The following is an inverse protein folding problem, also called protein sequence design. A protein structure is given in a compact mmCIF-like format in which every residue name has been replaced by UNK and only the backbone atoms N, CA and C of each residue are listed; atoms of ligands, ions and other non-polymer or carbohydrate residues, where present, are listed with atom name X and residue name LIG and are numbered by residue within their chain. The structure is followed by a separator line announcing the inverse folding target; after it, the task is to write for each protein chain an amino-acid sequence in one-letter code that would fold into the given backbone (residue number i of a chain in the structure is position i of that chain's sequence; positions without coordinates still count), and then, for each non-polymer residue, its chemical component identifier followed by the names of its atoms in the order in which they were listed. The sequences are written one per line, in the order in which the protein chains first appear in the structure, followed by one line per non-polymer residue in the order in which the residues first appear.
data_IF_491097398349
#
_entry.id   IF_491097398349
#
_cell.length_a   1.000
_cell.length_b   1.000
_cell.length_c   1.000
_cell.angle_alpha   90.00
_cell.angle_beta   90.00
_cell.angle_gamma   90.00
#
_symmetry.space_group_name_H-M   'P 1'
#
loop_
_entity.id
_entity.type
_entity.pdbx_description
1 polymer ?
#
# COMPACT_ATOMS: atom_id res chain seq x y z
N UNK A 1 -62.73 16.89 35.21
CA UNK A 1 -61.49 16.17 34.78
C UNK A 1 -60.10 16.47 33.88
N UNK A 2 -59.05 16.55 34.21
CA UNK A 2 -57.85 16.89 33.92
C UNK A 2 -56.91 15.68 33.17
N UNK A 3 -57.04 16.34 31.65
CA UNK A 3 -56.35 14.98 30.80
C UNK A 3 -54.76 15.95 30.96
N UNK A 4 -54.01 14.51 31.21
CA UNK A 4 -52.54 14.64 31.41
C UNK A 4 -51.85 14.14 30.82
N UNK A 5 -51.67 14.61 29.46
CA UNK A 5 -51.24 14.37 27.76
C UNK A 5 -49.47 14.14 28.40
N UNK A 6 -49.12 12.72 28.85
CA UNK A 6 -47.36 12.46 29.00
C UNK A 6 -46.72 12.50 27.75
N UNK A 7 -45.69 13.53 27.61
CA UNK A 7 -44.78 13.62 26.04
C UNK A 7 -43.56 12.62 27.01
N UNK A 8 -43.62 11.65 26.02
CA UNK A 8 -42.65 10.45 25.86
C UNK A 8 -41.47 11.07 25.22
N UNK A 9 -40.43 11.62 25.68
CA UNK A 9 -39.36 12.11 24.81
C UNK A 9 -38.40 10.60 25.10
N UNK A 10 -38.60 10.51 24.12
CA UNK A 10 -37.67 9.79 23.16
C UNK A 10 -36.08 9.92 23.30
N UNK A 11 -35.26 9.79 24.15
CA UNK A 11 -33.85 10.27 24.38
C UNK A 11 -33.57 9.39 23.38
N UNK A 12 -33.01 9.65 21.63
CA UNK A 12 -32.77 9.00 21.12
C UNK A 12 -30.61 8.67 21.92
N UNK A 13 -30.92 7.54 22.71
CA UNK A 13 -29.02 7.31 22.27
C UNK A 13 -28.20 7.11 21.61
N UNK A 14 -27.47 8.22 21.35
CA UNK A 14 -26.67 7.80 20.33
C UNK A 14 -24.99 7.14 20.80
N UNK A 15 -25.76 6.39 20.25
CA UNK A 15 -24.82 5.35 20.41
C UNK A 15 -23.58 5.38 19.88
N UNK A 16 -22.49 5.65 20.36
CA UNK A 16 -20.98 5.87 20.11
C UNK A 16 -20.57 4.36 18.61
N UNK A 17 -20.55 4.50 18.12
CA UNK A 17 -19.95 3.34 16.86
C UNK A 17 -18.70 3.00 17.63
N UNK A 18 -18.51 1.94 17.47
CA UNK A 18 -17.18 1.75 17.42
C UNK A 18 -16.49 1.58 16.67
N UNK A 19 -14.91 2.80 16.73
CA UNK A 19 -13.88 2.46 15.69
C UNK A 19 -13.33 2.06 15.39
N UNK A 20 -12.72 1.70 14.10
CA UNK A 20 -12.49 0.82 13.65
C UNK A 20 -10.88 1.46 13.09
N UNK A 21 -9.89 1.40 13.36
CA UNK A 21 -8.11 2.25 12.65
C UNK A 21 -7.91 1.03 12.11
N UNK A 22 -7.56 1.47 10.68
CA UNK A 22 -6.95 1.09 9.81
C UNK A 22 -5.58 1.47 9.53
N UNK A 23 -4.87 1.49 9.63
CA UNK A 23 -2.92 1.87 9.03
C UNK A 23 -3.21 1.12 7.14
N UNK A 24 -2.76 2.53 6.71
CA UNK A 24 -2.63 2.27 5.10
C UNK A 24 -1.42 2.59 4.35
N UNK A 25 -1.44 2.86 3.64
CA UNK A 25 -0.42 3.54 2.44
C UNK A 25 -1.08 4.76 2.09
N UNK A 26 -0.46 5.64 1.78
CA UNK A 26 -0.87 7.08 1.32
C UNK A 26 -1.95 6.84 -0.09
N UNK A 27 -1.28 5.74 -1.00
CA UNK A 27 -1.81 6.19 -2.15
C UNK A 27 -3.21 5.15 -1.98
N UNK A 28 -3.57 4.18 -0.94
CA UNK A 28 -4.83 3.50 -0.50
C UNK A 28 -5.76 4.43 -0.10
N UNK A 29 -5.11 5.22 0.90
CA UNK A 29 -6.52 6.29 1.45
C UNK A 29 -6.19 7.65 0.67
N UNK A 30 -5.99 8.37 -0.52
CA UNK A 30 -5.80 9.59 -1.07
C UNK A 30 -7.63 9.28 -1.92
N UNK A 31 -7.71 10.14 -2.45
CA UNK A 31 -9.36 10.90 -2.91
C UNK A 31 -9.53 9.95 -4.64
N UNK A 32 -8.40 9.04 -4.98
CA UNK A 32 -8.73 8.44 -5.91
C UNK A 32 -8.00 6.75 -5.34
N UNK A 33 -7.73 6.40 -4.50
CA UNK A 33 -7.31 5.12 -4.10
C UNK A 33 -8.55 4.53 -3.62
N UNK A 34 -8.91 3.07 -3.20
CA UNK A 34 -10.00 2.54 -2.67
C UNK A 34 -10.29 2.93 -1.47
N UNK A 35 -9.93 3.21 -0.49
CA UNK A 35 -10.03 3.66 1.10
C UNK A 35 -11.63 4.19 1.27
N UNK A 36 -11.31 5.64 0.41
CA UNK A 36 -12.86 5.86 0.21
C UNK A 36 -14.09 5.13 0.23
N UNK A 37 -14.08 4.85 -1.23
CA UNK A 37 -15.08 3.80 -1.55
C UNK A 37 -15.55 2.54 -0.27
N UNK A 38 -14.16 1.98 0.47
CA UNK A 38 -14.46 0.87 1.19
C UNK A 38 -14.98 1.07 2.65
N UNK A 39 -14.51 2.05 2.53
CA UNK A 39 -15.13 3.17 4.04
C UNK A 39 -16.44 3.58 3.99
N UNK A 40 -17.11 3.64 2.81
CA UNK A 40 -18.39 3.97 2.88
C UNK A 40 -19.32 3.04 2.53
N UNK A 41 -18.82 1.35 1.40
CA UNK A 41 -19.70 0.26 1.87
C UNK A 41 -19.11 -0.55 3.07
N UNK A 42 -18.42 -0.34 4.15
CA UNK A 42 -18.23 -1.27 5.16
C UNK A 42 -19.00 -0.88 6.01
N UNK A 43 -18.64 0.86 6.15
CA UNK A 43 -19.63 0.95 7.28
C UNK A 43 -20.73 1.06 6.94
N UNK A 44 -21.75 1.08 6.14
CA UNK A 44 -23.09 0.51 6.01
C UNK A 44 -23.62 -0.83 6.64
N UNK A 45 -22.84 -2.00 6.75
CA UNK A 45 -22.23 -3.49 7.44
C UNK A 45 -21.76 -3.80 8.40
N UNK A 46 -20.78 -3.04 9.18
CA UNK A 46 -20.56 -3.26 10.10
C UNK A 46 -21.27 -2.20 11.60
N UNK A 47 -21.51 -1.32 11.64
CA UNK A 47 -21.94 -0.72 12.26
C UNK A 47 -20.89 -0.29 13.18
N UNK A 48 -19.87 0.19 12.68
CA UNK A 48 -18.58 1.15 12.91
C UNK A 48 -18.35 1.80 12.05
N UNK A 49 -17.32 2.73 13.13
CA UNK A 49 -16.40 4.00 12.14
C UNK A 49 -15.78 3.54 11.80
N UNK A 50 -15.26 3.38 10.45
CA UNK A 50 -14.30 2.95 9.70
C UNK A 50 -12.70 4.05 9.68
N UNK A 51 -11.45 4.49 10.51
CA UNK A 51 -10.54 5.13 10.17
C UNK A 51 -9.57 5.01 9.25
N UNK A 52 -9.05 5.32 8.63
CA UNK A 52 -7.79 5.23 7.99
C UNK A 52 -6.95 5.97 8.46
N UNK A 53 -5.73 5.76 8.69
CA UNK A 53 -4.40 6.41 9.13
C UNK A 53 -3.84 5.73 8.05
N UNK A 54 -2.89 7.15 7.30
CA UNK A 54 -1.91 7.12 6.53
C UNK A 54 -0.77 6.74 6.85
N UNK A 55 0.33 5.92 6.41
CA UNK A 55 1.65 6.05 7.27
C UNK A 55 2.81 5.10 6.30
N UNK A 56 3.75 5.28 7.15
CA UNK A 56 4.66 3.97 7.07
C UNK A 56 4.63 3.03 8.42
N UNK A 57 3.97 1.86 7.45
CA UNK A 57 3.02 0.60 8.08
C UNK A 57 4.10 -0.05 9.31
N UNK A 58 5.68 -0.52 9.08
CA UNK A 58 6.12 -1.61 9.43
C UNK A 58 6.81 -0.69 10.64
N UNK A 59 7.62 0.85 10.34
CA UNK A 59 8.13 1.65 11.46
C UNK A 59 7.37 1.87 12.68
N UNK A 60 6.09 2.57 11.90
CA UNK A 60 5.55 2.99 13.00
C UNK A 60 5.42 1.88 13.77
N UNK A 61 4.44 0.35 13.71
CA UNK A 61 4.00 -0.44 14.45
C UNK A 61 5.28 -0.62 15.50
N UNK A 62 6.66 -1.06 14.68
CA UNK A 62 8.02 -1.05 15.66
C UNK A 62 7.57 -0.17 16.45
N UNK A 63 7.58 1.60 16.35
CA UNK A 63 7.41 2.77 17.34
C UNK A 63 6.96 2.81 18.10
N UNK A 64 5.27 1.96 18.33
CA UNK A 64 4.05 2.30 18.91
C UNK A 64 4.12 0.90 19.84
N UNK A 65 4.85 -0.28 19.04
CA UNK A 65 4.42 -1.49 19.79
C UNK A 65 3.15 -1.94 20.53
N UNK A 66 2.78 -2.23 21.29
CA UNK A 66 1.63 -2.64 22.03
C UNK A 66 0.63 -1.59 22.82
N UNK A 67 1.28 -0.27 21.86
CA UNK A 67 0.40 1.30 22.51
C UNK A 67 -0.29 1.34 20.77
N UNK A 68 -0.10 0.78 19.79
CA UNK A 68 -0.66 0.92 18.34
C UNK A 68 -2.20 1.10 19.01
N UNK A 69 -2.50 1.96 17.88
CA UNK A 69 -4.09 2.09 17.67
C UNK A 69 -4.49 1.44 16.90
N UNK A 70 -3.85 0.84 15.62
CA UNK A 70 -4.23 -0.06 15.13
C UNK A 70 -4.86 -1.45 15.00
N UNK A 71 -6.14 -1.52 14.48
CA UNK A 71 -6.63 -2.74 14.51
C UNK A 71 -6.64 -3.65 13.36
N UNK A 72 -6.18 -2.76 12.29
CA UNK A 72 -6.30 -3.54 10.91
C UNK A 72 -5.46 -2.78 10.36
N UNK A 73 -4.34 -3.74 9.66
CA UNK A 73 -3.22 -2.58 8.76
C UNK A 73 -2.85 -3.42 7.49
N UNK A 74 -3.35 -2.62 6.50
CA UNK A 74 -3.39 -3.18 5.05
C UNK A 74 -2.31 -2.61 3.99
N UNK A 75 -1.84 -3.09 2.98
CA UNK A 75 -0.93 -2.69 2.22
C UNK A 75 0.73 -3.42 2.96
N UNK A 76 0.76 -4.15 3.57
CA UNK A 76 2.18 -4.62 3.46
C UNK A 76 2.25 -5.62 2.07
N UNK A 77 3.49 -5.78 1.93
CA UNK A 77 3.90 -6.55 0.83
C UNK A 77 4.56 -7.94 1.17
N UNK A 78 4.70 -8.93 0.96
CA UNK A 78 5.57 -10.12 0.89
C UNK A 78 6.72 -9.52 1.17
N UNK A 79 8.00 -8.91 0.97
CA UNK A 79 9.26 -8.16 1.70
C UNK A 79 9.13 -7.72 3.12
N UNK A 80 8.08 -7.29 3.34
CA UNK A 80 7.99 -6.73 4.70
C UNK A 80 7.59 -8.12 6.26
N UNK A 81 6.82 -9.06 5.65
CA UNK A 81 5.80 -9.59 6.39
C UNK A 81 6.74 -10.14 7.13
N UNK A 82 7.95 -10.92 7.58
CA UNK A 82 8.94 -11.15 8.36
C UNK A 82 8.63 -10.31 9.50
N UNK A 83 9.52 -8.78 9.11
CA UNK A 83 9.72 -7.76 9.87
C UNK A 83 8.27 -7.75 10.60
N UNK A 84 7.21 -7.53 9.90
CA UNK A 84 6.22 -7.39 10.97
C UNK A 84 5.72 -8.14 11.50
N UNK A 85 5.82 -9.64 11.35
CA UNK A 85 5.53 -10.77 11.99
C UNK A 85 6.50 -10.63 13.53
N UNK A 86 7.83 -10.13 13.73
CA UNK A 86 8.66 -9.78 14.77
C UNK A 86 8.33 -9.06 15.30
N UNK A 87 7.69 -8.15 15.10
CA UNK A 87 6.94 -7.55 16.19
C UNK A 87 5.74 -7.57 17.36
N UNK A 88 5.60 -9.01 16.89
CA UNK A 88 4.54 -9.86 17.43
C UNK A 88 2.96 -9.11 17.88
N UNK A 89 2.87 -8.23 17.00
CA UNK A 89 1.63 -6.85 17.00
C UNK A 89 0.23 -8.14 16.42
N UNK A 90 0.60 -9.09 15.17
CA UNK A 90 -0.56 -9.65 14.61
C UNK A 90 -0.93 -11.10 14.93
N UNK A 91 -2.47 -11.42 15.19
CA UNK A 91 -2.94 -12.54 15.09
C UNK A 91 -3.48 -13.13 13.71
N UNK A 92 -3.62 -14.45 13.58
CA UNK A 92 -4.29 -15.39 13.07
C UNK A 92 -5.05 -14.56 12.46
N UNK A 93 -5.17 -14.31 11.32
CA UNK A 93 -6.65 -14.11 10.65
C UNK A 93 -8.18 -14.85 10.16
N UNK A 94 -7.68 -16.14 10.61
CA UNK A 94 -8.93 -17.02 10.79
C UNK A 94 -9.99 -17.31 9.62
N UNK A 95 -9.09 -17.15 8.36
CA UNK A 95 -9.87 -16.82 6.68
C UNK A 95 -9.35 -17.97 5.99
N UNK A 96 -10.26 -18.54 5.32
CA UNK A 96 -10.20 -19.16 4.27
C UNK A 96 -9.54 -18.97 2.84
N UNK A 97 -8.35 -19.44 2.54
CA UNK A 97 -7.35 -19.18 1.71
C UNK A 97 -7.71 -19.79 0.05
N UNK A 98 -9.07 -20.64 0.28
CA UNK A 98 -9.44 -21.36 -0.87
C UNK A 98 -10.44 -20.88 -2.34
N UNK A 99 -10.40 -19.57 -1.61
CA UNK A 99 -11.02 -17.98 -2.94
C UNK A 99 -10.10 -17.31 -3.14
N UNK A 100 -8.59 -17.71 -3.06
CA UNK A 100 -7.72 -16.54 -3.73
C UNK A 100 -7.54 -16.86 -4.69
N UNK A 101 -7.52 -16.23 -5.85
CA UNK A 101 -6.93 -15.69 -7.15
C UNK A 101 -5.54 -15.10 -7.25
N UNK A 102 -4.54 -15.93 -6.67
CA UNK A 102 -2.95 -15.79 -6.88
C UNK A 102 -2.08 -16.74 -7.76
N UNK A 103 -1.51 -16.02 -8.20
CA UNK A 103 -0.38 -17.11 -8.83
C UNK A 103 0.77 -17.85 -8.11
N UNK A 104 0.63 -17.92 -6.96
CA UNK A 104 1.35 -19.14 -5.79
C UNK A 104 0.00 -19.24 -4.87
N UNK A 105 -0.15 -20.56 -4.37
CA UNK A 105 -0.36 -21.22 -2.90
C UNK A 105 -0.04 -20.31 -2.07
N UNK A 106 -0.94 -19.45 -1.45
CA UNK A 106 -0.86 -18.95 -0.20
C UNK A 106 -1.41 -20.09 0.99
N UNK A 107 -0.56 -19.64 1.74
CA UNK A 107 0.10 -20.48 3.19
C UNK A 107 -0.28 -20.03 4.46
N UNK A 108 0.48 -18.71 4.58
CA UNK A 108 -0.01 -17.31 5.55
C UNK A 108 -0.92 -17.61 6.33
N UNK A 109 -1.37 -18.05 7.67
CA UNK A 109 -2.38 -17.47 8.36
C UNK A 109 -2.46 -16.66 8.72
N UNK A 110 -1.49 -15.17 9.18
CA UNK A 110 -1.58 -14.15 9.79
C UNK A 110 -1.77 -12.89 8.54
N UNK A 111 -1.04 -13.03 7.21
CA UNK A 111 -1.48 -11.83 6.07
C UNK A 111 -2.01 -12.85 5.43
N UNK A 112 -3.05 -12.17 5.09
CA UNK A 112 -4.39 -12.52 3.91
C UNK A 112 -3.70 -11.30 2.81
N UNK A 113 -3.79 -11.82 1.79
CA UNK A 113 -3.50 -11.25 0.49
C UNK A 113 -5.01 -10.46 -0.22
N UNK A 114 -4.76 -9.30 -0.67
CA UNK A 114 -6.24 -9.08 -0.88
C UNK A 114 -5.78 -8.49 -2.69
N UNK A 115 -4.54 -8.07 -3.38
CA UNK A 115 -4.46 -8.23 -4.51
C UNK A 115 -2.92 -8.44 -4.75
N UNK A 116 -2.61 -8.81 -5.94
CA UNK A 116 -1.07 -9.09 -6.34
C UNK A 116 -1.30 -8.23 -7.69
N UNK A 117 0.06 -7.70 -8.19
CA UNK A 117 0.91 -6.75 -9.42
C UNK A 117 1.78 -7.62 -10.13
N UNK A 118 2.23 -7.21 -10.72
CA UNK A 118 3.41 -6.84 -11.50
C UNK A 118 4.30 -5.41 -11.54
N UNK A 119 5.22 -5.14 -11.69
CA UNK A 119 5.93 -3.80 -11.65
C UNK A 119 5.85 -3.70 -13.11
N UNK A 120 6.10 -2.68 -13.68
CA UNK A 120 6.67 -2.23 -14.95
C UNK A 120 7.12 -0.95 -15.34
N UNK A 121 7.52 -0.09 -16.10
CA UNK A 121 7.99 1.10 -16.69
C UNK A 121 7.08 1.48 -17.37
N UNK A 122 6.35 2.52 -16.84
CA UNK A 122 4.89 3.39 -17.84
C UNK A 122 6.17 4.35 -18.57
N UNK A 123 5.57 4.77 -20.23
CA UNK A 123 5.59 5.81 -20.56
C UNK A 123 4.56 6.10 -21.53
N UNK A 124 4.84 7.56 -22.06
CA UNK A 124 4.32 8.15 -22.56
C UNK A 124 4.60 8.16 -24.01
N UNK A 125 3.66 7.41 -24.94
CA UNK A 125 3.70 7.07 -26.15
C UNK A 125 3.93 8.23 -27.61
N UNK A 126 3.70 9.14 -26.75
CA UNK A 126 3.40 10.39 -28.03
C UNK A 126 5.06 11.10 -27.50
N UNK A 127 5.45 10.55 -26.73
CA UNK A 127 6.76 11.20 -26.24
C UNK A 127 8.11 9.97 -27.04
N UNK A 128 7.84 8.60 -26.39
CA UNK A 128 8.09 7.11 -26.66
C UNK A 128 7.83 6.68 -27.96
N UNK A 129 8.66 6.60 -29.23
CA UNK A 129 7.88 5.66 -29.99
C UNK A 129 8.24 4.28 -30.28
N UNK A 130 9.66 4.54 -29.54
CA UNK A 130 10.47 3.31 -29.70
C UNK A 130 11.00 2.71 -27.89
N UNK A 131 10.06 2.39 -27.25
CA UNK A 131 10.05 2.15 -25.66
C UNK A 131 11.24 1.18 -25.46
N UNK A 132 12.30 0.99 -24.65
CA UNK A 132 13.15 0.11 -24.42
C UNK A 132 12.44 -1.54 -23.51
N UNK A 133 13.10 -2.38 -24.64
CA UNK A 133 12.74 -3.59 -24.57
C UNK A 133 13.49 -4.32 -23.49
N UNK A 134 14.37 -3.66 -22.84
CA UNK A 134 15.57 -4.81 -21.95
C UNK A 134 15.34 -3.23 -20.90
N UNK A 135 16.60 -3.80 -19.83
CA UNK A 135 17.52 -2.64 -19.00
C UNK A 135 18.57 -2.27 -19.79
N UNK A 136 19.14 -2.54 -20.54
CA UNK A 136 20.25 -2.61 -21.31
C UNK A 136 19.67 -1.23 -22.49
N UNK A 137 18.71 -1.65 -22.79
CA UNK A 137 18.06 -0.20 -23.82
C UNK A 137 17.98 0.89 -23.19
N UNK A 138 17.33 0.58 -21.86
CA UNK A 138 16.74 1.53 -20.83
C UNK A 138 17.92 2.64 -20.26
N UNK A 139 18.79 2.08 -20.13
CA UNK A 139 20.15 2.45 -19.80
C UNK A 139 21.04 3.38 -20.75
N UNK A 140 20.95 3.08 -22.39
CA UNK A 140 21.31 3.26 -23.40
C UNK A 140 20.84 4.13 -24.26
N UNK A 141 19.04 4.53 -22.97
CA UNK A 141 18.46 5.25 -23.93
C UNK A 141 19.20 7.07 -23.95
N UNK A 142 19.56 7.49 -24.89
CA UNK A 142 19.68 9.31 -25.09
C UNK A 142 18.56 9.86 -24.44
N UNK A 143 18.84 11.02 -23.55
CA UNK A 143 17.58 12.13 -23.47
C UNK A 143 16.79 11.35 -22.81
N UNK A 144 16.45 10.35 -22.25
CA UNK A 144 15.67 9.90 -21.27
C UNK A 144 15.69 10.34 -19.77
N UNK A 145 14.28 10.29 -19.39
CA UNK A 145 14.16 11.17 -18.07
C UNK A 145 13.25 10.47 -17.26
N UNK A 146 14.00 9.25 -16.74
CA UNK A 146 13.35 8.23 -15.88
C UNK A 146 12.87 8.92 -13.84
N UNK A 147 12.04 8.65 -13.58
CA UNK A 147 11.33 9.09 -12.12
C UNK A 147 11.68 7.55 -11.28
N UNK A 148 12.19 7.26 -10.74
CA UNK A 148 11.78 6.39 -9.62
C UNK A 148 11.63 6.60 -8.42
N UNK A 149 11.16 5.49 -7.29
CA UNK A 149 10.40 5.95 -5.67
C UNK A 149 11.93 5.15 -5.33
N UNK A 150 12.02 5.71 -3.89
CA UNK A 150 12.83 5.37 -3.07
C UNK A 150 12.54 4.02 -2.15
N UNK A 151 13.56 3.11 -2.06
CA UNK A 151 12.89 1.63 -1.99
C UNK A 151 13.22 1.54 -0.29
N UNK A 152 13.67 2.55 0.44
CA UNK A 152 13.22 2.65 1.99
C UNK A 152 11.91 3.15 2.35
N UNK A 153 11.01 3.71 1.45
CA UNK A 153 9.59 3.69 1.31
C UNK A 153 8.75 4.05 0.17
N UNK A 154 8.93 3.40 -0.47
CA UNK A 154 7.81 2.49 -1.65
C UNK A 154 8.63 1.18 -2.22
N UNK A 155 7.46 0.37 -2.24
CA UNK A 155 7.55 -1.04 -2.65
C UNK A 155 7.54 -0.95 -4.73
N UNK A 156 7.44 -0.36 -5.18
CA UNK A 156 8.06 0.13 -6.33
C UNK A 156 9.14 0.32 -6.84
N UNK A 157 10.13 0.95 -5.73
CA UNK A 157 11.11 1.39 -5.48
C UNK A 157 12.29 0.38 -5.06
N UNK A 158 11.81 -0.19 -4.15
CA UNK A 158 12.13 -1.69 -3.67
C UNK A 158 12.33 -3.00 -4.80
N UNK A 159 10.87 -2.84 -5.66
CA UNK A 159 11.02 -4.20 -6.96
C UNK A 159 11.60 -3.57 -7.73
N UNK A 160 12.10 -2.58 -8.12
CA UNK A 160 12.90 -2.33 -9.34
C UNK A 160 14.54 -2.49 -8.62
N UNK A 161 14.82 -2.50 -7.17
CA UNK A 161 15.91 -2.88 -6.83
C UNK A 161 16.07 -3.97 -6.93
N UNK A 162 15.21 -4.82 -6.56
CA UNK A 162 15.52 -6.06 -6.28
C UNK A 162 14.95 -7.09 -7.94
N UNK A 163 14.41 -6.37 -8.87
CA UNK A 163 14.13 -6.78 -10.20
C UNK A 163 16.10 -6.49 -11.16
N UNK A 164 16.67 -5.08 -10.90
CA UNK A 164 17.71 -5.05 -11.12
C UNK A 164 18.71 -6.37 -10.55
N UNK A 165 18.71 -6.72 -9.39
CA UNK A 165 19.78 -7.31 -8.94
C UNK A 165 19.38 -8.84 -8.96
N UNK A 166 18.36 -8.97 -9.02
CA UNK A 166 17.91 -10.59 -10.25
C UNK A 166 18.56 -10.52 -11.85
N UNK A 167 18.46 -9.32 -12.12
CA UNK A 167 18.90 -9.58 -13.49
C UNK A 167 20.46 -10.02 -13.99
N UNK A 168 21.31 -8.64 -12.86
CA UNK A 168 22.66 -8.33 -12.78
C UNK A 168 23.52 -9.07 -11.80
N UNK A 169 22.81 -9.34 -10.79
CA UNK A 169 23.31 -10.43 -9.36
C UNK A 169 24.49 -9.32 -9.07
N UNK A 170 25.81 -9.66 -8.82
CA UNK A 170 26.95 -9.11 -8.28
C UNK A 170 27.50 -7.91 -9.49
N UNK A 171 27.03 -7.62 -10.41
CA UNK A 171 27.05 -6.53 -11.47
C UNK A 171 25.63 -5.52 -11.24
N UNK A 172 25.11 -5.62 -10.28
CA UNK A 172 24.25 -4.40 -10.72
C UNK A 172 24.52 -3.17 -9.76
N UNK A 173 25.22 -2.87 -9.04
CA UNK A 173 25.99 -1.77 -9.10
C UNK A 173 26.63 -0.70 -10.08
N UNK A 174 26.77 -1.65 -11.43
CA UNK A 174 27.93 -1.49 -12.53
C UNK A 174 26.20 -0.75 -13.25
N UNK A 175 25.28 -1.72 -13.34
CA UNK A 175 24.38 -1.57 -14.25
C UNK A 175 23.90 -0.11 -13.50
N UNK A 176 23.27 0.34 -11.85
CA UNK A 176 22.86 1.46 -11.49
C UNK A 176 23.94 2.52 -12.30
N UNK A 177 24.77 2.41 -12.15
CA UNK A 177 26.15 3.43 -12.57
C UNK A 177 25.68 4.08 -13.99
N UNK A 178 25.64 2.96 -14.87
CA UNK A 178 25.26 3.41 -16.07
C UNK A 178 23.54 3.97 -16.30
N UNK A 179 22.96 3.33 -15.26
CA UNK A 179 21.18 4.16 -15.45
C UNK A 179 21.18 5.92 -15.15
N UNK A 180 22.18 5.54 -14.01
CA UNK A 180 22.26 7.04 -13.08
C UNK A 180 21.94 8.13 -13.77
N UNK A 181 22.60 8.35 -14.73
CA UNK A 181 22.40 9.98 -15.76
C UNK A 181 21.28 9.93 -16.02
N UNK A 182 20.43 8.84 -16.43
CA UNK A 182 18.84 8.68 -17.01
C UNK A 182 17.71 9.19 -15.61
N UNK A 183 18.31 8.78 -14.38
CA UNK A 183 17.67 9.14 -13.54
C UNK A 183 17.34 10.92 -13.44
N UNK A 184 16.05 11.07 -13.31
CA UNK A 184 15.96 12.29 -13.05
C UNK A 184 15.32 12.73 -11.88
N UNK A 185 14.98 12.44 -11.02
CA UNK A 185 14.34 12.12 -9.50
C UNK A 185 13.71 11.04 -8.90
N UNK A 186 14.50 10.33 -8.01
CA UNK A 186 13.70 9.53 -6.56
C UNK A 186 12.78 10.28 -5.90
N UNK A 187 11.82 9.99 -5.98
CA UNK A 187 10.68 10.51 -4.99
C UNK A 187 10.42 9.45 -3.86
N UNK A 188 9.92 10.07 -2.79
CA UNK A 188 9.30 9.16 -1.43
C UNK A 188 8.41 8.03 -2.10
N UNK A 189 7.18 8.50 -2.71
CA UNK A 189 5.98 7.46 -3.08
C UNK A 189 5.94 7.47 -4.73
N UNK A 190 4.76 6.91 -4.62
CA UNK A 190 4.45 6.52 -6.04
C UNK A 190 3.24 7.53 -6.21
N UNK A 191 2.45 8.29 -5.22
CA UNK A 191 1.62 9.35 -5.81
C UNK A 191 2.36 11.05 -5.67
N UNK A 192 3.97 10.56 -5.33
CA UNK A 192 4.56 12.02 -5.89
C UNK A 192 5.30 11.34 -7.79
N UNK A 193 5.95 10.65 -7.96
CA UNK A 193 6.17 10.19 -9.08
C UNK A 193 5.39 10.04 -9.99
N UNK A 194 3.98 9.53 -10.01
CA UNK A 194 2.83 10.08 -10.76
C UNK A 194 2.35 11.10 -11.19
N UNK A 195 2.42 12.29 -10.41
CA UNK A 195 2.24 13.56 -10.40
C UNK A 195 3.27 14.41 -11.34
N UNK A 196 4.34 13.55 -11.51
CA UNK A 196 5.83 14.12 -12.18
C UNK A 196 5.62 13.47 -13.65
N UNK A 197 5.00 12.58 -14.11
CA UNK A 197 5.04 11.88 -15.19
C UNK A 197 3.90 12.24 -16.02
#
# INVERSE_FOLDING_TARGET
LIFLTGIFLATFAYANRPVLTVYAPDYFVSEWGPGPSIEEAFEKTCGCDLKFSAGDLVPRLILEGSSTEADIVIGLNTDVTKKARETGLFAPHEQSNESLFLPIKWIDNTFLPFNWSYVSFVYDETKISQPPKSFEDLANMKDAKIVIQDPRSSISGLALVLWIKEVYGDKAEEYWSKLAPNILTVTKGWSEAYGLF
#
